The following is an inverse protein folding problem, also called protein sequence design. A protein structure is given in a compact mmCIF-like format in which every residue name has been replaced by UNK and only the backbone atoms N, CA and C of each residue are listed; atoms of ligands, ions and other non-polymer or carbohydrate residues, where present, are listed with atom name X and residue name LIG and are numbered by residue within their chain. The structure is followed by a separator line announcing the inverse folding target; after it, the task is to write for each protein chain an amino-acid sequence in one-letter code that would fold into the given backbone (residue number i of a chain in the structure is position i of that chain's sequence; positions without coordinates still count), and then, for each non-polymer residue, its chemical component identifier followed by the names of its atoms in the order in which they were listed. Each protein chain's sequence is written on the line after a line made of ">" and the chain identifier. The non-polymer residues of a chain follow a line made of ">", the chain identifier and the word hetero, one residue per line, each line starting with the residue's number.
data_IF_844813184107
#
_entry.id   IF_844813184107
#
_cell.length_a   1.000
_cell.length_b   1.000
_cell.length_c   1.000
_cell.angle_alpha   90.00
_cell.angle_beta   90.00
_cell.angle_gamma   90.00
#
_symmetry.space_group_name_H-M   'P 1'
#
loop_
_entity.id
_entity.type
_entity.pdbx_description
1 polymer ?
#
# COMPACT_ATOMS: atom_id res chain seq x y z
N UNK A 1 -34.50 6.76 -10.18
CA UNK A 1 -33.19 7.13 -9.52
C UNK A 1 -32.81 6.06 -8.54
N UNK A 2 -31.55 5.70 -9.04
CA UNK A 2 -31.15 4.34 -7.49
C UNK A 2 -30.12 5.10 -7.08
N UNK A 3 -30.16 5.64 -6.14
CA UNK A 3 -28.66 6.22 -5.20
C UNK A 3 -28.08 5.15 -4.60
N UNK A 4 -26.65 4.79 -4.76
CA UNK A 4 -25.80 3.96 -4.95
C UNK A 4 -25.55 4.45 -3.70
N UNK A 5 -26.32 3.70 -2.41
CA UNK A 5 -25.76 3.81 -0.91
C UNK A 5 -24.08 3.43 -0.99
N UNK A 6 -23.05 4.71 -0.91
CA UNK A 6 -21.64 4.71 -0.21
C UNK A 6 -21.89 3.55 0.55
N UNK A 7 -21.16 2.68 0.31
CA UNK A 7 -21.02 1.72 1.20
C UNK A 7 -20.01 2.07 2.46
N UNK A 8 -20.05 2.99 3.30
CA UNK A 8 -19.14 3.62 4.42
C UNK A 8 -19.13 2.17 5.64
N UNK A 9 -18.02 1.96 5.61
CA UNK A 9 -17.19 0.81 5.97
C UNK A 9 -17.25 0.95 7.72
N UNK A 10 -18.17 0.73 8.17
CA UNK A 10 -18.48 0.40 9.50
C UNK A 10 -17.53 0.64 10.76
N UNK A 11 -18.17 1.97 11.23
CA UNK A 11 -17.26 2.91 12.49
C UNK A 11 -17.59 2.33 13.98
N UNK A 12 -17.88 1.62 14.04
CA UNK A 12 -17.79 0.80 15.20
C UNK A 12 -16.75 0.31 15.70
N UNK A 13 -15.91 0.78 16.67
CA UNK A 13 -14.85 0.81 17.44
C UNK A 13 -13.62 0.78 17.11
N UNK A 14 -13.70 2.38 16.54
CA UNK A 14 -12.91 3.45 15.58
C UNK A 14 -12.95 4.65 16.55
N UNK A 15 -11.79 5.20 17.12
CA UNK A 15 -11.80 6.30 17.85
C UNK A 15 -11.12 7.70 17.13
N UNK A 16 -11.42 8.86 17.52
CA UNK A 16 -11.38 10.06 16.77
C UNK A 16 -9.81 10.26 15.81
N UNK A 17 -8.47 9.24 16.87
CA UNK A 17 -7.57 9.59 16.08
C UNK A 17 -7.09 8.45 14.56
N UNK A 18 -8.34 7.28 14.85
CA UNK A 18 -8.25 6.77 13.83
C UNK A 18 -8.94 7.55 12.65
N UNK A 19 -10.21 8.26 12.82
CA UNK A 19 -10.96 9.17 11.45
C UNK A 19 -9.63 10.16 11.22
N UNK A 20 -9.11 10.79 11.58
CA UNK A 20 -7.94 11.94 11.90
C UNK A 20 -6.66 11.18 10.61
N UNK A 21 -6.35 10.06 11.29
CA UNK A 21 -5.24 9.59 10.40
C UNK A 21 -5.64 9.31 9.13
N UNK A 22 -7.27 8.39 8.94
CA UNK A 22 -7.74 8.54 7.45
C UNK A 22 -7.89 9.33 6.89
N UNK A 23 -8.84 10.67 7.06
CA UNK A 23 -8.43 11.93 6.64
C UNK A 23 -7.02 11.97 5.86
N UNK A 24 -5.82 12.31 7.05
CA UNK A 24 -4.32 12.64 6.36
C UNK A 24 -4.27 11.91 5.27
N UNK A 25 -4.41 10.68 5.69
CA UNK A 25 -3.88 9.41 4.12
C UNK A 25 -4.27 9.80 2.90
N UNK A 26 -5.89 10.10 2.97
CA UNK A 26 -6.36 10.34 1.84
C UNK A 26 -6.09 11.92 1.42
N UNK A 27 -5.97 12.55 1.89
CA UNK A 27 -4.56 13.92 1.28
C UNK A 27 -3.47 13.73 0.93
N UNK A 28 -2.49 13.12 1.73
CA UNK A 28 -1.61 12.51 1.07
C UNK A 28 -1.92 11.32 -0.13
N UNK A 29 -2.52 10.51 -0.23
CA UNK A 29 -2.71 10.03 -1.75
C UNK A 29 -3.13 10.93 -2.73
N UNK A 30 -4.24 11.78 -2.55
CA UNK A 30 -4.97 12.61 -3.47
C UNK A 30 -3.76 13.66 -3.84
N UNK A 31 -2.52 14.29 -2.89
CA UNK A 31 -1.49 15.09 -3.32
C UNK A 31 -0.40 14.53 -4.06
N UNK A 32 -0.18 12.75 -3.74
CA UNK A 32 0.59 11.86 -3.82
C UNK A 32 0.72 11.64 -5.83
N UNK A 33 -0.84 11.58 -6.11
CA UNK A 33 -1.80 11.04 -7.88
C UNK A 33 -0.97 12.53 -7.81
N UNK A 34 -1.57 13.55 -7.86
CA UNK A 34 -1.56 15.00 -8.64
C UNK A 34 0.39 15.39 -8.98
N UNK A 35 1.01 15.10 -7.87
CA UNK A 35 2.21 15.08 -8.26
C UNK A 35 2.93 14.01 -9.10
N UNK A 36 2.42 13.03 -9.04
CA UNK A 36 2.44 11.87 -9.93
C UNK A 36 2.32 12.46 -11.26
N UNK A 37 1.12 13.00 -11.80
CA UNK A 37 0.60 13.12 -12.82
C UNK A 37 1.76 14.73 -13.46
N UNK A 38 1.94 15.45 -12.45
CA UNK A 38 2.95 16.43 -13.07
C UNK A 38 5.04 15.83 -13.07
N UNK A 39 4.75 14.22 -13.11
CA UNK A 39 6.07 14.10 -13.34
C UNK A 39 6.90 14.29 -11.55
N UNK A 40 6.53 15.17 -10.73
CA UNK A 40 7.28 15.20 -9.70
C UNK A 40 7.51 14.75 -8.66
N UNK A 41 8.75 14.50 -8.28
CA UNK A 41 9.55 13.56 -7.58
C UNK A 41 9.11 13.62 -6.09
N UNK A 42 8.25 14.52 -5.65
CA UNK A 42 8.13 14.95 -4.19
C UNK A 42 7.00 13.44 -3.86
N UNK A 43 6.55 12.80 -4.59
CA UNK A 43 5.03 12.13 -5.46
C UNK A 43 5.62 10.73 -4.50
N UNK A 44 6.98 10.18 -4.68
CA UNK A 44 6.94 9.36 -3.88
C UNK A 44 7.26 9.46 -2.32
N UNK A 45 7.42 10.56 -2.30
CA UNK A 45 7.46 10.82 -0.73
C UNK A 45 6.39 11.22 -0.09
N UNK A 46 5.02 11.37 -0.64
CA UNK A 46 3.58 11.90 -0.45
C UNK A 46 3.47 10.18 -0.21
N UNK A 47 3.58 8.76 -0.97
CA UNK A 47 2.98 7.70 -1.24
C UNK A 47 3.73 6.98 0.08
N UNK A 48 5.18 7.35 0.50
CA UNK A 48 5.95 6.65 1.70
C UNK A 48 5.11 7.13 2.82
N UNK A 49 4.85 8.40 2.95
CA UNK A 49 3.78 9.30 4.31
C UNK A 49 2.53 8.73 4.29
N UNK A 50 1.71 8.27 2.91
CA UNK A 50 0.70 7.43 3.10
C UNK A 50 0.72 6.07 3.47
N UNK A 51 1.89 5.25 3.05
CA UNK A 51 2.20 4.13 3.48
C UNK A 51 2.29 3.72 5.11
N UNK A 52 2.92 4.66 5.90
CA UNK A 52 3.35 4.58 7.28
C UNK A 52 1.99 4.62 7.60
N UNK A 53 0.81 5.26 7.50
CA UNK A 53 -0.13 5.81 8.24
C UNK A 53 -1.37 4.44 8.09
N UNK A 54 -1.11 3.49 6.73
CA UNK A 54 -1.91 2.82 6.67
C UNK A 54 -1.26 1.56 7.67
N UNK A 55 0.28 1.58 7.32
CA UNK A 55 0.66 0.83 8.22
C UNK A 55 0.18 0.89 9.69
N UNK A 56 -0.15 1.69 10.23
CA UNK A 56 -0.33 2.35 11.74
C UNK A 56 -1.68 2.26 11.92
N UNK A 57 -2.68 2.10 10.88
CA UNK A 57 -4.33 1.96 10.98
C UNK A 57 -4.62 0.59 10.79
N UNK A 58 -3.53 -0.79 10.00
CA UNK A 58 -3.50 -1.95 10.10
C UNK A 58 -3.28 -2.56 11.32
N UNK A 59 -2.13 -2.16 12.14
CA UNK A 59 -1.81 -2.46 13.59
C UNK A 59 -2.93 -2.03 14.67
N UNK A 60 -3.49 -0.92 14.48
CA UNK A 60 -4.87 -0.47 15.02
C UNK A 60 -6.00 -1.77 14.61
N UNK A 61 -6.30 -2.43 13.51
CA UNK A 61 -7.61 -3.03 13.03
C UNK A 61 -7.34 -3.85 13.60
N UNK A 62 -5.86 -4.55 13.30
CA UNK A 62 -5.08 -6.39 14.10
C UNK A 62 -5.43 -6.44 15.68
N UNK A 63 -5.12 -5.14 16.20
CA UNK A 63 -5.23 -5.09 17.88
C UNK A 63 -6.54 -5.38 18.20
N UNK A 64 -7.37 -4.56 17.71
CA UNK A 64 -8.91 -4.72 17.66
C UNK A 64 -9.54 -6.14 17.51
N UNK A 65 -8.87 -7.12 16.53
CA UNK A 65 -9.72 -7.88 15.98
C UNK A 65 -10.23 -7.91 14.68
N UNK A 66 -10.12 -6.46 13.73
CA UNK A 66 -10.62 -6.29 12.70
C UNK A 66 -10.06 -6.65 11.60
N UNK A 67 -10.08 -8.15 11.74
CA UNK A 67 -9.24 -8.54 10.58
C UNK A 67 -9.64 -8.57 9.00
N UNK A 68 -10.84 -8.00 8.48
CA UNK A 68 -10.92 -7.52 7.08
C UNK A 68 -10.72 -5.97 7.06
N UNK A 69 -10.45 -5.08 8.32
CA UNK A 69 -9.88 -3.95 7.93
C UNK A 69 -8.19 -3.82 8.00
N UNK A 70 -8.19 -4.73 9.27
CA UNK A 70 -6.48 -4.84 8.95
C UNK A 70 -5.91 -5.71 7.49
N UNK A 71 -6.68 -6.37 6.88
CA UNK A 71 -5.97 -6.77 5.63
C UNK A 71 -5.94 -5.68 4.29
N UNK A 72 -7.05 -4.92 4.32
CA UNK A 72 -7.24 -3.78 3.80
C UNK A 72 -5.84 -2.83 3.99
N UNK A 73 -6.16 -2.57 5.14
CA UNK A 73 -5.04 -1.14 5.13
C UNK A 73 -3.38 -1.98 5.05
N UNK A 74 -3.35 -3.15 5.72
CA UNK A 74 -2.01 -3.68 5.22
C UNK A 74 -1.91 -3.85 3.88
N UNK A 75 -2.77 -4.11 2.86
CA UNK A 75 -2.66 -3.78 1.15
C UNK A 75 -2.45 -2.93 0.68
N UNK A 76 -3.17 -2.20 1.37
CA UNK A 76 -2.89 -0.39 0.85
C UNK A 76 -1.57 0.11 1.46
N UNK A 77 -0.93 -0.30 2.36
CA UNK A 77 0.13 0.11 2.78
C UNK A 77 1.37 -0.51 2.08
N UNK A 78 1.27 -1.73 1.74
CA UNK A 78 2.16 -2.29 0.25
C UNK A 78 1.96 -1.48 -0.97
N UNK A 79 0.98 -1.01 -1.11
CA UNK A 79 0.52 -0.33 -2.60
C UNK A 79 1.04 1.00 -2.46
N UNK A 80 1.31 1.44 -1.15
CA UNK A 80 1.92 2.56 -1.27
C UNK A 80 3.15 2.81 -1.32
N UNK A 81 3.79 1.93 -0.56
CA UNK A 81 5.13 1.33 -0.70
C UNK A 81 5.85 1.06 -2.31
N UNK A 82 5.22 0.60 -2.77
CA UNK A 82 5.19 -0.22 -3.97
C UNK A 82 5.77 1.42 -5.21
N UNK A 83 4.10 2.42 -5.23
CA UNK A 83 4.38 3.22 -5.23
C UNK A 83 5.26 4.38 -4.79
N UNK A 84 5.84 4.32 -3.83
CA UNK A 84 7.37 5.26 -3.29
C UNK A 84 8.44 4.53 -3.85
N UNK A 85 8.28 3.28 -4.93
CA UNK A 85 9.67 2.54 -5.40
C UNK A 85 9.91 1.79 -4.41
N UNK A 86 9.89 1.62 -2.86
CA UNK A 86 9.94 0.65 -2.12
C UNK A 86 9.24 -0.72 -2.17
N UNK A 87 9.74 -1.56 -3.33
CA UNK A 87 9.01 -2.95 -3.70
C UNK A 87 9.57 -3.83 -2.16
N UNK A 88 10.71 -3.60 -1.96
CA UNK A 88 11.34 -4.85 -0.44
C UNK A 88 10.39 -4.22 0.47
N UNK A 89 10.19 -3.37 1.28
CA UNK A 89 8.67 -3.18 2.20
C UNK A 89 7.70 -3.17 1.83
N UNK A 90 6.89 -2.75 0.40
CA UNK A 90 6.18 -3.29 -0.28
C UNK A 90 5.51 -5.45 0.01
N UNK A 91 6.67 -5.84 -0.72
CA UNK A 91 6.82 -7.43 -0.51
C UNK A 91 6.59 -8.07 1.02
N UNK A 92 7.70 -7.20 2.02
CA UNK A 92 7.32 -7.74 3.21
C UNK A 92 6.15 -7.31 4.16
N UNK A 93 5.50 -6.26 3.33
CA UNK A 93 3.86 -6.40 4.02
C UNK A 93 3.05 -7.42 3.75
N UNK A 94 3.52 -7.79 2.33
CA UNK A 94 2.21 -8.84 1.76
C UNK A 94 2.95 -10.43 2.18
N UNK A 95 3.48 -10.97 2.72
CA UNK A 95 3.99 -12.02 2.80
C UNK A 95 3.36 -12.57 3.99
N UNK A 96 3.53 -11.89 5.57
CA UNK A 96 2.88 -11.89 6.70
C UNK A 96 1.04 -12.81 6.20
N UNK A 97 0.35 -11.85 5.32
CA UNK A 97 -0.43 -12.26 5.20
C UNK A 97 -1.21 -13.46 4.48
N UNK A 98 -0.27 -13.72 3.73
CA UNK A 98 -0.30 -14.98 2.72
C UNK A 98 0.11 -15.96 4.11
N UNK A 99 0.43 -15.70 4.86
CA UNK A 99 0.79 -16.98 6.02
C UNK A 99 -0.79 -17.33 7.08
N UNK A 100 -1.78 -16.21 6.90
CA UNK A 100 -2.75 -16.21 7.19
C UNK A 100 -3.88 -17.20 6.94
N UNK A 101 -4.24 -18.01 7.58
CA UNK A 101 -5.47 -18.95 7.23
C UNK A 101 -6.66 -18.53 6.61
N UNK A 102 -6.82 -17.65 7.36
CA UNK A 102 -8.46 -16.78 7.59
C UNK A 102 -8.57 -15.74 6.30
N UNK A 103 -7.80 -15.74 5.44
CA UNK A 103 -8.00 -15.06 4.08
C UNK A 103 -8.64 -16.39 2.78
N UNK A 104 -9.28 -15.29 2.50
CA UNK A 104 -10.80 -15.88 1.59
C UNK A 104 -9.55 -16.19 0.09
N UNK A 105 -10.25 -17.27 -0.57
CA UNK A 105 -8.94 -17.81 -1.74
C UNK A 105 -8.74 -16.33 -2.97
N UNK A 106 -10.05 -15.80 -3.30
CA UNK A 106 -9.63 -14.46 -3.85
C UNK A 106 -8.74 -13.76 -3.66
N UNK A 107 -8.72 -13.64 -2.59
CA UNK A 107 -7.94 -12.20 -1.59
C UNK A 107 -6.34 -12.49 -1.59
N UNK A 108 -6.21 -14.17 -1.23
CA UNK A 108 -5.26 -14.68 -1.05
C UNK A 108 -4.45 -14.73 -2.77
N UNK A 109 -5.18 -15.07 -3.64
CA UNK A 109 -4.72 -15.19 -5.09
C UNK A 109 -4.23 -13.85 -5.76
N UNK A 110 -5.23 -12.37 -5.25
CA UNK A 110 -4.89 -11.22 -5.65
C UNK A 110 -3.47 -10.82 -4.87
N UNK A 111 -3.15 -11.26 -3.25
CA UNK A 111 -2.31 -10.76 -3.10
C UNK A 111 -0.83 -11.62 -3.74
N UNK A 112 -0.71 -13.09 -4.06
CA UNK A 112 -0.03 -13.56 -4.53
C UNK A 112 0.47 -13.06 -5.88
N UNK A 113 -0.47 -12.77 -6.82
CA UNK A 113 -0.23 -12.09 -8.25
C UNK A 113 0.62 -10.39 -8.14
N UNK A 114 -0.35 -9.90 -6.98
CA UNK A 114 0.67 -8.58 -6.82
C UNK A 114 1.73 -8.76 -6.23
N UNK A 115 2.50 -9.43 -5.13
CA UNK A 115 3.68 -10.03 -4.86
C UNK A 115 4.42 -10.39 -5.76
N UNK A 116 4.26 -11.08 -7.35
CA UNK A 116 4.95 -11.81 -8.41
C UNK A 116 5.21 -9.84 -9.29
N UNK A 117 4.14 -9.67 -9.60
CA UNK A 117 4.52 -8.22 -10.13
C UNK A 117 5.15 -7.13 -9.07
N UNK A 118 5.50 -7.18 -7.98
CA UNK A 118 6.47 -6.59 -7.40
C UNK A 118 8.04 -7.46 -7.67
N UNK A 119 8.13 -8.33 -7.63
CA UNK A 119 9.28 -9.05 -7.48
C UNK A 119 10.07 -8.49 -9.28
N UNK A 120 9.09 -8.88 -9.88
CA UNK A 120 9.49 -8.67 -11.37
C UNK A 120 9.80 -6.98 -11.60
N UNK A 121 8.95 -6.23 -10.68
CA UNK A 121 9.61 -4.75 -11.08
C UNK A 121 10.63 -4.94 -10.30
N UNK A 122 11.20 -5.02 -9.16
CA UNK A 122 11.77 -5.30 -8.71
C UNK A 122 13.52 -5.66 -9.52
N UNK A 123 13.01 -6.96 -10.05
CA UNK A 123 13.81 -7.32 -11.00
C UNK A 123 14.24 -6.14 -12.34
N UNK A 124 13.79 -5.79 -12.83
CA UNK A 124 13.88 -4.88 -14.01
C UNK A 124 14.61 -3.84 -13.58
N UNK A 125 14.35 -3.69 -12.35
CA UNK A 125 15.01 -1.69 -11.88
C UNK A 125 16.42 -2.29 -11.31
N UNK A 126 16.82 -3.89 -11.07
CA UNK A 126 17.99 -3.80 -10.56
C UNK A 126 18.84 -3.92 -11.90
N UNK A 127 18.23 -5.06 -12.86
CA UNK A 127 18.71 -5.11 -14.29
C UNK A 127 19.29 -3.70 -15.44
N UNK A 128 17.95 -2.51 -14.51
CA UNK A 128 18.43 -0.96 -15.28
C UNK A 128 19.66 -0.40 -14.80
N UNK A 129 19.84 -0.59 -13.26
CA UNK A 129 20.47 0.06 -12.60
C UNK A 129 22.27 -0.57 -12.93
N UNK A 130 22.53 -2.19 -13.20
CA UNK A 130 23.49 -2.81 -13.43
C UNK A 130 23.80 -2.33 -14.52
N UNK A 131 23.21 -2.19 -15.87
CA UNK A 131 23.31 -1.58 -17.36
C UNK A 131 23.88 -0.10 -16.78
N UNK A 132 23.48 1.10 -16.18
CA UNK A 132 23.96 2.38 -15.89
C UNK A 132 24.79 1.94 -15.27
N UNK A 133 25.32 1.32 -14.46
CA UNK A 133 26.29 1.81 -14.01
C UNK A 133 28.10 1.26 -14.91
N UNK A 134 27.62 -0.08 -15.42
CA UNK A 134 28.34 -0.58 -16.51
C UNK A 134 28.97 0.54 -17.74
N UNK A 135 27.92 1.11 -18.30
CA UNK A 135 28.23 2.22 -18.94
C UNK A 135 28.87 3.32 -18.61
N UNK A 136 28.69 3.78 -17.57
CA UNK A 136 29.38 4.83 -16.96
C UNK A 136 31.18 4.26 -16.14
N UNK A 137 31.42 3.31 -16.59
CA UNK A 137 32.69 3.04 -16.21
C UNK A 137 33.66 2.44 -17.66
N UNK A 138 33.26 2.91 -18.96
CA UNK A 138 33.40 2.53 -20.44
C UNK A 138 33.41 4.59 -20.66
#
# INVERSE_FOLDING_TARGET
>A
MSQKQHSSISRKGLDSSFEAEETKKSKLLLQAQLLREQNQDEAASRFAQAAVIEENLSNICEKKGLIEKFVIHRFSAASCWAQAGNFYQAIMLCDPLLKRNDLSSRLRSRIENYIQTLRAKRMQWYEELVLETANREN
#
